data_IF_550984458454
#
_entry.id   IF_550984458454
#
_cell.length_a   1.000
_cell.length_b   1.000
_cell.length_c   1.000
_cell.angle_alpha   90.00
_cell.angle_beta   90.00
_cell.angle_gamma   90.00
#
_symmetry.space_group_name_H-M   'P 1'
#
loop_
_entity.id
_entity.type
_entity.pdbx_description
1 polymer ?
#
# COMPACT_ATOMS: atom_id res chain seq x y z
N UNK A 1 -10.74 22.39 23.16
CA UNK A 1 -10.39 23.60 22.36
C UNK A 1 -9.13 23.37 21.35
N UNK A 2 -8.84 23.01 20.15
CA UNK A 2 -8.01 23.28 19.36
C UNK A 2 -7.76 24.24 18.75
N UNK A 3 -6.80 25.14 19.47
CA UNK A 3 -6.26 26.55 17.96
C UNK A 3 -6.60 26.07 16.64
N UNK A 4 -7.42 26.63 15.99
CA UNK A 4 -7.78 26.31 14.64
C UNK A 4 -6.39 26.38 14.04
N UNK A 5 -5.99 25.46 13.38
CA UNK A 5 -5.02 25.30 12.24
C UNK A 5 -5.62 26.08 10.65
N UNK A 6 -5.17 26.85 10.02
CA UNK A 6 -5.42 27.73 8.69
C UNK A 6 -5.42 26.35 7.89
N UNK A 7 -6.70 25.49 8.10
CA UNK A 7 -6.93 24.39 6.82
C UNK A 7 -7.04 24.91 5.39
N UNK A 8 -6.52 26.56 4.76
CA UNK A 8 -6.54 26.60 3.55
C UNK A 8 -5.39 26.64 3.00
N UNK A 9 -4.37 25.65 2.84
CA UNK A 9 -3.57 25.88 1.72
C UNK A 9 -3.56 26.60 0.11
N UNK A 10 -3.19 27.56 -0.12
CA UNK A 10 -2.52 27.98 -1.78
C UNK A 10 -1.79 26.61 -2.48
N UNK A 11 -2.53 25.66 -3.01
CA UNK A 11 -1.94 25.07 -4.47
C UNK A 11 -1.44 25.57 -5.60
N UNK A 12 -1.32 24.78 -6.19
CA UNK A 12 -1.03 24.96 -7.91
C UNK A 12 -1.19 22.66 -8.52
N UNK A 13 -2.02 22.31 -8.99
CA UNK A 13 -2.57 21.19 -9.28
C UNK A 13 -2.17 20.99 -10.84
N UNK A 14 -1.96 19.88 -10.69
CA UNK A 14 -1.20 19.00 -12.17
C UNK A 14 -2.54 18.08 -12.40
N UNK A 15 -3.11 17.09 -13.16
CA UNK A 15 -3.66 16.23 -13.36
C UNK A 15 -3.56 15.48 -14.56
N UNK A 16 -3.33 14.54 -14.67
CA UNK A 16 -3.67 13.46 -15.90
C UNK A 16 -4.85 12.49 -15.65
N UNK A 17 -5.53 12.60 -16.58
CA UNK A 17 -6.91 11.94 -16.56
C UNK A 17 -7.16 10.90 -17.65
N UNK A 18 -7.69 9.49 -17.58
CA UNK A 18 -7.95 8.58 -18.83
C UNK A 18 -7.36 8.53 -19.27
N UNK A 19 -6.16 8.73 -19.53
CA UNK A 19 -4.36 8.33 -20.45
C UNK A 19 -4.31 6.78 -20.01
N UNK A 20 -3.29 6.04 -21.08
CA UNK A 20 -3.32 4.36 -20.85
C UNK A 20 -2.20 4.63 -21.01
N UNK A 21 -1.18 5.60 -21.13
CA UNK A 21 0.09 5.42 -21.15
C UNK A 21 0.65 5.93 -19.64
N UNK A 22 0.25 4.81 -18.44
CA UNK A 22 0.97 5.19 -17.23
C UNK A 22 2.18 5.29 -16.94
N UNK A 23 3.54 5.03 -18.21
CA UNK A 23 4.73 5.30 -17.72
C UNK A 23 5.08 6.92 -18.15
N UNK A 24 4.43 7.15 -19.08
CA UNK A 24 4.83 8.30 -19.96
C UNK A 24 3.90 9.66 -19.16
N UNK A 25 3.11 9.33 -18.44
CA UNK A 25 1.94 9.98 -17.68
C UNK A 25 2.78 10.08 -15.79
N UNK A 26 3.29 8.98 -15.80
CA UNK A 26 3.87 9.28 -14.31
C UNK A 26 5.18 10.50 -14.29
N UNK A 27 5.64 10.12 -15.78
CA UNK A 27 7.03 10.57 -15.92
C UNK A 27 6.70 12.15 -16.17
N UNK A 28 5.95 12.69 -16.63
CA UNK A 28 5.17 13.69 -17.04
C UNK A 28 5.25 14.97 -16.11
N UNK A 29 3.67 14.41 -15.15
CA UNK A 29 3.65 14.76 -13.92
C UNK A 29 4.85 15.15 -13.06
N UNK A 30 5.50 14.39 -12.91
CA UNK A 30 7.11 14.35 -11.72
C UNK A 30 8.10 15.52 -13.02
N UNK A 31 8.17 15.24 -14.18
CA UNK A 31 8.91 15.99 -14.94
C UNK A 31 8.55 18.01 -15.07
N UNK A 32 7.03 17.90 -15.00
CA UNK A 32 6.46 19.32 -14.92
C UNK A 32 6.78 19.89 -13.68
N UNK A 33 6.67 19.32 -12.73
CA UNK A 33 6.88 19.85 -11.54
C UNK A 33 8.51 20.53 -11.14
N UNK A 34 9.33 19.59 -11.70
CA UNK A 34 10.69 19.73 -11.38
C UNK A 34 11.15 21.15 -12.54
N UNK A 35 10.54 20.94 -13.54
CA UNK A 35 10.52 21.83 -14.90
C UNK A 35 9.95 23.49 -14.24
N UNK A 36 9.09 23.44 -13.50
CA UNK A 36 8.54 24.31 -12.64
C UNK A 36 9.59 24.75 -11.47
N UNK A 37 9.88 23.80 -10.75
CA UNK A 37 11.04 23.97 -9.41
C UNK A 37 12.18 24.83 -10.33
N UNK A 38 12.53 24.67 -11.26
CA UNK A 38 13.83 24.84 -12.23
C UNK A 38 13.69 26.33 -12.32
N UNK A 39 12.34 26.54 -13.09
CA UNK A 39 12.04 27.97 -13.74
C UNK A 39 12.01 28.97 -12.66
N UNK A 40 11.57 28.64 -11.54
CA UNK A 40 11.82 29.62 -9.87
C UNK A 40 13.18 29.46 -8.97
N UNK A 41 14.22 29.25 -9.87
CA UNK A 41 15.41 28.87 -8.91
C UNK A 41 15.76 28.54 -8.05
N UNK A 42 14.72 27.40 -7.44
CA UNK A 42 14.70 26.13 -6.62
C UNK A 42 15.82 25.53 -6.48
N UNK A 43 16.63 25.42 -5.18
CA UNK A 43 17.67 24.82 -5.54
C UNK A 43 17.37 23.09 -4.05
N UNK A 44 19.14 22.32 -4.38
CA UNK A 44 18.56 21.28 -3.88
C UNK A 44 17.61 20.08 -4.02
N UNK A 45 17.20 20.17 -5.31
CA UNK A 45 15.65 19.27 -5.56
C UNK A 45 16.43 18.02 -5.44
N UNK A 46 15.63 17.39 -4.51
CA UNK A 46 15.47 15.59 -3.74
C UNK A 46 14.04 15.30 -4.04
N UNK A 47 14.10 14.15 -4.49
CA UNK A 47 13.02 13.25 -4.88
C UNK A 47 12.63 12.30 -3.90
N UNK A 48 11.44 11.70 -3.46
CA UNK A 48 11.52 10.40 -2.78
C UNK A 48 9.85 10.16 -3.06
N UNK A 49 10.38 8.45 -3.69
CA UNK A 49 9.45 8.17 -4.33
C UNK A 49 8.94 6.67 -3.66
N UNK A 50 7.65 6.42 -3.88
CA UNK A 50 7.29 5.15 -3.87
C UNK A 50 6.49 4.37 -4.47
N UNK A 51 5.93 3.09 -4.52
CA UNK A 51 5.05 2.42 -5.39
C UNK A 51 4.20 1.01 -4.87
N UNK A 52 3.08 1.19 -4.52
CA UNK A 52 2.03 0.72 -4.09
C UNK A 52 1.62 -0.46 -4.62
N UNK A 53 2.28 -0.24 -6.25
CA UNK A 53 2.00 -2.07 -6.92
C UNK A 53 3.40 -2.84 -6.82
N UNK A 54 4.44 -2.36 -6.20
CA UNK A 54 5.32 -3.47 -5.48
C UNK A 54 5.14 -3.86 -4.57
N UNK A 55 4.33 -3.44 -3.18
CA UNK A 55 4.04 -4.09 -1.98
C UNK A 55 2.70 -4.76 -2.85
N UNK A 56 2.16 -4.46 -3.49
CA UNK A 56 0.82 -5.41 -4.17
C UNK A 56 1.15 -6.82 -4.91
N UNK A 57 2.21 -6.58 -5.72
CA UNK A 57 3.24 -7.81 -6.29
C UNK A 57 3.97 -9.20 -5.11
N UNK A 58 4.11 -8.09 -4.46
CA UNK A 58 4.75 -8.94 -3.07
C UNK A 58 3.82 -9.73 -2.50
N UNK A 59 2.46 -9.07 -1.78
CA UNK A 59 1.44 -9.70 -0.97
C UNK A 59 1.20 -10.79 -1.82
N UNK A 60 0.86 -11.05 -3.03
CA UNK A 60 0.20 -11.86 -4.20
C UNK A 60 1.14 -12.92 -4.30
N UNK A 61 2.76 -12.67 -4.23
CA UNK A 61 3.56 -14.02 -4.44
C UNK A 61 3.70 -14.37 -3.11
N UNK A 62 3.02 -14.42 -2.29
CA UNK A 62 3.52 -14.81 -0.41
C UNK A 62 2.22 -15.59 -0.32
N UNK A 63 2.88 -16.87 -0.04
CA UNK A 63 1.59 -18.26 0.21
C UNK A 63 1.17 -18.14 1.66
N UNK A 64 -0.24 -17.25 1.64
CA UNK A 64 -1.39 -16.89 1.71
C UNK A 64 -2.87 -17.43 1.94
N UNK A 65 -3.73 -17.12 2.76
CA UNK A 65 -5.14 -17.18 2.36
C UNK A 65 -5.59 -15.72 1.40
N UNK A 66 -6.37 -15.68 0.74
CA UNK A 66 -6.61 -14.88 0.19
C UNK A 66 -7.28 -13.40 0.99
N UNK A 67 -8.14 -13.92 1.87
CA UNK A 67 -8.15 -12.94 3.19
C UNK A 67 -7.60 -12.27 3.65
N UNK A 68 -6.43 -12.76 3.90
CA UNK A 68 -5.21 -12.53 4.67
C UNK A 68 -4.41 -10.96 3.16
N UNK A 69 -4.43 -11.28 2.37
CA UNK A 69 -3.85 -10.58 0.94
C UNK A 69 -5.04 -9.53 0.86
N UNK A 70 -6.24 -9.62 1.05
CA UNK A 70 -6.71 -8.31 0.58
C UNK A 70 -7.11 -7.52 1.77
N UNK A 71 -7.11 -8.08 3.22
CA UNK A 71 -6.64 -7.37 4.41
C UNK A 71 -5.44 -6.46 4.54
N UNK A 72 -4.50 -7.21 4.40
CA UNK A 72 -3.17 -6.58 3.96
C UNK A 72 -3.20 -5.21 3.15
N UNK A 73 -3.56 -5.62 1.72
CA UNK A 73 -3.40 -4.49 0.91
C UNK A 73 -4.47 -3.36 1.58
N UNK A 74 -5.64 -3.45 2.11
CA UNK A 74 -6.69 -2.72 1.90
C UNK A 74 -6.35 -2.39 3.31
N UNK A 75 -5.29 -2.20 4.24
CA UNK A 75 -5.41 -1.29 5.56
C UNK A 75 -3.69 -0.78 5.34
N UNK A 76 -3.12 -1.37 4.00
CA UNK A 76 -1.16 -1.04 4.03
C UNK A 76 -1.39 0.74 4.59
N UNK A 77 -2.45 1.56 4.25
CA UNK A 77 -2.20 2.69 4.69
C UNK A 77 -2.70 3.08 6.00
N UNK A 78 -3.18 2.42 6.92
CA UNK A 78 -2.69 2.70 8.36
C UNK A 78 -2.21 1.97 9.15
N UNK A 79 -0.64 2.56 9.75
CA UNK A 79 0.16 2.12 9.95
C UNK A 79 0.24 1.00 11.28
N UNK A 80 -0.56 1.54 12.16
CA UNK A 80 -0.93 1.18 13.50
C UNK A 80 -1.93 -0.53 13.30
N UNK A 81 -2.79 -0.34 12.46
CA UNK A 81 -3.81 -1.37 12.55
C UNK A 81 -2.77 -2.12 11.04
N UNK A 82 -2.30 -2.00 10.32
CA UNK A 82 -0.96 -3.06 9.69
C UNK A 82 -0.30 -3.88 10.37
N UNK A 83 0.51 -2.94 11.47
CA UNK A 83 1.07 -3.89 12.44
C UNK A 83 0.30 -4.61 13.01
N UNK A 84 -1.17 -4.39 13.65
CA UNK A 84 -1.64 -5.58 14.48
C UNK A 84 -2.54 -6.27 13.52
N UNK A 85 -2.42 -6.74 11.79
CA UNK A 85 -2.59 -7.65 11.10
C UNK A 85 -1.42 -8.51 10.86
N UNK A 86 -0.43 -7.68 10.93
CA UNK A 86 0.84 -8.60 11.03
C UNK A 86 1.37 -9.46 11.91
N UNK A 87 0.10 -8.92 13.07
CA UNK A 87 0.86 -9.73 14.29
C UNK A 87 -0.29 -11.20 14.47
N UNK A 88 -1.19 -10.82 14.13
CA UNK A 88 -2.54 -11.36 13.95
C UNK A 88 -2.03 -12.52 12.51
N UNK A 89 -1.24 -11.97 11.97
CA UNK A 89 -1.01 -13.31 10.11
C UNK A 89 -0.02 -14.05 10.79
N UNK A 90 0.89 -13.69 11.92
CA UNK A 90 1.85 -14.08 12.50
C UNK A 90 1.61 -15.34 13.24
N UNK A 91 0.85 -15.15 14.05
CA UNK A 91 -0.18 -16.10 14.85
C UNK A 91 -1.10 -17.27 14.38
N UNK A 92 -1.36 -17.09 13.11
CA UNK A 92 -2.42 -17.40 12.47
C UNK A 92 -3.95 -17.54 12.86
N UNK A 93 -3.96 -16.03 14.15
CA UNK A 93 -5.66 -15.91 13.28
C UNK A 93 -5.90 -14.45 12.98
N UNK A 94 -7.29 -14.11 11.93
CA UNK A 94 -7.57 -13.08 11.99
C UNK A 94 -8.35 -12.02 12.70
N UNK A 95 -8.72 -12.31 13.71
CA UNK A 95 -8.75 -11.53 15.19
C UNK A 95 -8.10 -11.45 15.73
N UNK A 96 -8.28 -10.77 16.66
CA UNK A 96 -6.98 -10.41 18.47
C UNK A 96 -7.16 -11.56 19.15
N UNK A 97 -6.52 -11.68 20.15
CA UNK A 97 -6.50 -12.30 21.17
C UNK A 97 -8.12 -12.73 22.18
N UNK A 98 -8.12 -11.99 22.31
CA UNK A 98 -9.08 -11.68 23.59
C UNK A 98 -10.71 -11.99 22.23
N UNK A 99 -10.72 -11.63 21.44
CA UNK A 99 -12.16 -11.81 20.42
C UNK A 99 -11.62 -13.50 19.90
N UNK A 100 -10.31 -13.42 19.52
CA UNK A 100 -10.17 -14.99 19.37
C UNK A 100 -10.31 -16.04 20.16
N UNK A 101 -10.33 -16.02 21.41
CA UNK A 101 -10.56 -16.75 22.83
C UNK A 101 -12.21 -16.56 22.52
N UNK A 102 -12.47 -16.11 22.44
CA UNK A 102 -14.09 -15.47 22.88
C UNK A 102 -15.14 -16.31 21.79
N UNK A 103 -14.57 -16.10 20.47
CA UNK A 103 -14.93 -16.75 19.17
C UNK A 103 -14.75 -18.72 19.07
N UNK A 104 -13.70 -18.75 19.94
CA UNK A 104 -13.66 -20.37 20.09
C UNK A 104 -14.38 -20.65 21.12
N UNK A 105 -14.35 -20.12 21.77
CA UNK A 105 -15.47 -20.71 22.86
C UNK A 105 -16.86 -20.42 22.76
N UNK A 106 -17.45 -19.46 22.15
CA UNK A 106 -18.84 -19.51 21.46
C UNK A 106 -18.63 -20.66 20.36
N UNK A 107 -17.83 -20.68 19.85
CA UNK A 107 -18.02 -22.14 18.52
C UNK A 107 -18.18 -23.18 18.95
N UNK A 108 -17.65 -23.69 20.04
CA UNK A 108 -17.49 -24.86 20.98
C UNK A 108 -18.77 -25.15 21.23
N UNK A 109 -19.57 -24.05 21.77
CA UNK A 109 -20.96 -23.91 22.84
C UNK A 109 -21.49 -24.28 21.42
N UNK A 110 -22.06 -23.41 20.49
CA UNK A 110 -22.94 -23.65 19.25
C UNK A 110 -22.94 -24.94 18.47
N UNK A 111 -21.51 -25.81 18.39
CA UNK A 111 -21.61 -26.91 18.55
C UNK A 111 -22.68 -27.94 18.81
N UNK A 112 -23.15 -27.82 20.38
CA UNK A 112 -23.92 -27.94 21.04
C UNK A 112 -25.41 -27.97 20.68
N UNK A 113 -25.62 -27.24 19.31
CA UNK A 113 -27.04 -26.86 19.38
C UNK A 113 -27.51 -27.64 18.17
N UNK A 114 -28.48 -27.84 17.86
CA UNK A 114 -29.56 -28.38 16.75
C UNK A 114 -28.82 -27.05 15.69
N UNK A 115 -28.18 -28.08 14.50
CA UNK A 115 -27.50 -27.76 13.51
C UNK A 115 -28.45 -26.82 12.30
N UNK A 116 -29.74 -26.96 12.30
CA UNK A 116 -30.78 -26.69 11.70
C UNK A 116 -31.57 -25.86 12.48
N UNK A 117 -30.84 -25.31 13.51
CA UNK A 117 -32.22 -24.12 14.18
C UNK A 117 -31.18 -22.59 13.45
N UNK A 118 -31.98 -22.06 12.50
CA UNK A 118 -32.13 -20.66 12.16
C UNK A 118 -32.02 -19.59 13.49
N UNK A 119 -31.03 -18.52 13.17
CA UNK A 119 -31.02 -17.50 14.10
C UNK A 119 -30.30 -16.31 13.52
N UNK A 120 -31.22 -15.51 13.15
CA UNK A 120 -31.20 -14.05 12.47
C UNK A 120 -31.37 -14.70 10.76
N UNK A 121 -31.80 -15.45 10.37
CA UNK A 121 -32.39 -15.99 9.13
C UNK A 121 -31.06 -16.70 8.93
N UNK A 122 -29.88 -17.24 9.65
CA UNK A 122 -29.21 -18.17 9.08
C UNK A 122 -29.30 -19.91 10.39
N UNK A 123 -28.75 -20.59 9.40
CA UNK A 123 -28.84 -21.70 10.15
C UNK A 123 -27.83 -21.75 11.07
N UNK A 124 -27.34 -22.62 12.21
CA UNK A 124 -26.15 -22.90 12.93
C UNK A 124 -25.48 -23.73 12.44
N UNK A 125 -25.50 -24.26 11.27
CA UNK A 125 -24.20 -24.98 10.48
C UNK A 125 -23.76 -23.50 9.95
N UNK A 126 -24.30 -22.61 8.96
CA UNK A 126 -24.09 -21.94 7.77
C UNK A 126 -22.63 -21.09 8.93
N UNK A 127 -23.51 -20.12 10.42
CA UNK A 127 -23.00 -19.55 11.29
C UNK A 127 -21.28 -20.55 11.93
N UNK A 128 -21.58 -21.62 12.12
CA UNK A 128 -20.30 -22.41 12.33
C UNK A 128 -19.45 -22.65 11.01
N UNK A 129 -19.70 -22.80 9.67
CA UNK A 129 -18.85 -22.79 8.62
C UNK A 129 -18.12 -21.28 8.63
N UNK A 130 -18.67 -20.51 8.98
CA UNK A 130 -17.92 -18.87 8.82
C UNK A 130 -16.98 -19.03 9.74
N UNK A 131 -17.32 -19.20 11.23
CA UNK A 131 -16.10 -19.02 12.38
C UNK A 131 -15.13 -19.82 12.16
N UNK A 132 -15.33 -21.21 11.29
CA UNK A 132 -14.50 -22.29 11.35
C UNK A 132 -12.97 -21.48 10.00
N UNK A 133 -13.90 -20.74 9.34
CA UNK A 133 -12.74 -20.30 8.07
C UNK A 133 -12.13 -19.09 8.69
N UNK A 134 -13.15 -18.43 10.09
CA UNK A 134 -11.87 -17.46 10.85
C UNK A 134 -11.04 -18.37 11.13
N UNK A 135 -11.24 -19.04 12.51
CA UNK A 135 -10.46 -19.65 13.20
C UNK A 135 -9.83 -20.95 12.66
N UNK A 136 -9.37 -20.88 11.32
CA UNK A 136 -8.63 -22.03 11.10
C UNK A 136 -8.18 -21.31 9.98
N UNK A 137 -6.47 -21.55 9.93
CA UNK A 137 -5.67 -21.33 9.04
C UNK A 137 -4.69 -22.16 8.99
N UNK A 138 -4.49 -22.78 7.80
CA UNK A 138 -4.18 -24.22 7.51
C UNK A 138 -2.20 -24.02 7.79
N UNK A 139 -2.10 -22.85 7.86
CA UNK A 139 -0.62 -22.52 7.85
C UNK A 139 0.08 -22.96 9.20
N UNK A 140 1.17 -23.31 9.41
CA UNK A 140 2.01 -23.32 10.49
C UNK A 140 2.09 -21.97 11.51
N UNK A 141 2.28 -21.74 12.45
CA UNK A 141 3.08 -20.58 13.17
C UNK A 141 4.53 -20.50 12.26
N UNK A 142 5.35 -21.19 12.18
CA UNK A 142 6.77 -21.06 11.22
C UNK A 142 6.38 -20.37 9.99
N UNK A 143 5.63 -20.73 9.60
CA UNK A 143 5.14 -20.19 7.82
C UNK A 143 4.96 -18.50 8.65
N UNK A 144 3.37 -18.51 9.18
CA UNK A 144 3.19 -16.98 9.40
C UNK A 144 4.29 -16.35 9.96
N UNK A 145 5.35 -16.67 10.61
CA UNK A 145 6.64 -16.04 11.00
C UNK A 145 7.18 -15.22 9.71
N UNK A 146 7.68 -16.53 9.15
CA UNK A 146 7.93 -16.57 7.71
C UNK A 146 7.77 -15.27 7.05
N UNK A 147 6.39 -15.08 6.80
CA UNK A 147 5.55 -14.52 6.04
C UNK A 147 5.74 -12.72 6.53
N UNK A 148 5.39 -12.53 7.12
CA UNK A 148 6.15 -11.55 8.07
C UNK A 148 6.78 -10.54 8.14
N UNK A 149 7.98 -11.49 8.47
CA UNK A 149 9.60 -11.29 8.51
C UNK A 149 9.99 -10.75 6.90
N UNK A 150 9.15 -11.33 5.76
CA UNK A 150 9.38 -11.04 4.38
C UNK A 150 8.91 -9.59 4.18
N UNK A 151 7.28 -9.36 4.74
CA UNK A 151 6.96 -8.04 5.01
C UNK A 151 7.49 -7.19 5.48
N UNK A 152 7.91 -7.24 6.15
CA UNK A 152 8.78 -6.46 7.28
C UNK A 152 9.95 -6.23 6.68
N UNK A 153 10.40 -7.14 6.08
CA UNK A 153 12.31 -6.94 5.31
C UNK A 153 11.93 -5.63 4.25
N UNK A 154 11.01 -6.14 3.19
CA UNK A 154 10.47 -5.65 2.27
C UNK A 154 10.29 -3.92 2.53
N UNK A 155 9.77 -3.68 3.56
CA UNK A 155 8.95 -2.43 4.03
C UNK A 155 10.12 -1.59 4.71
N UNK A 156 11.16 -2.25 4.83
CA UNK A 156 12.75 -1.47 5.18
C UNK A 156 13.58 -0.58 3.74
N UNK A 157 12.88 -1.55 2.82
CA UNK A 157 13.85 -1.23 1.72
C UNK A 157 13.78 0.39 1.26
N UNK A 158 15.12 1.23 1.81
CA UNK A 158 15.43 1.98 1.85
C UNK A 158 16.39 2.46 0.89
N UNK A 159 16.46 3.02 -0.33
CA UNK A 159 17.84 2.92 -1.15
C UNK A 159 17.68 3.82 -2.73
N UNK A 160 19.06 4.83 -2.84
CA UNK A 160 18.61 5.54 -4.50
C UNK A 160 18.45 4.63 -5.41
N UNK A 161 17.27 5.10 -6.38
CA UNK A 161 16.73 4.64 -7.41
C UNK A 161 17.63 4.09 -8.51
N UNK A 162 18.64 4.94 -8.51
CA UNK A 162 19.60 3.77 -9.30
C UNK A 162 20.02 2.07 -9.15
N UNK A 163 20.11 2.41 -7.46
CA UNK A 163 20.00 0.89 -6.82
C UNK A 163 19.15 -0.11 -7.05
N UNK A 164 17.85 0.48 -7.33
CA UNK A 164 16.09 -0.44 -6.87
C UNK A 164 16.14 -2.28 -7.66
N UNK A 165 16.74 -1.86 -8.55
CA UNK A 165 16.95 -2.93 -9.50
C UNK A 165 17.46 -4.58 -8.77
N UNK A 166 18.56 -4.01 -8.30
CA UNK A 166 19.70 -4.62 -7.31
C UNK A 166 19.10 -5.11 -6.27
N UNK A 167 18.25 -3.82 -5.18
CA UNK A 167 17.92 -4.55 -3.97
C UNK A 167 16.75 -5.58 -4.45
N UNK A 168 15.72 -4.94 -5.17
CA UNK A 168 14.68 -5.75 -5.34
C UNK A 168 14.79 -7.32 -5.55
N UNK A 169 16.11 -7.28 -6.78
CA UNK A 169 16.72 -8.91 -7.32
C UNK A 169 17.45 -9.28 -5.90
N UNK A 170 18.32 -8.62 -5.30
CA UNK A 170 18.83 -9.46 -3.73
C UNK A 170 17.70 -9.67 -3.04
N UNK A 171 16.97 -8.66 -2.45
CA UNK A 171 15.48 -9.29 -1.60
C UNK A 171 14.84 -10.02 -2.29
N UNK A 172 14.62 -10.56 -3.36
CA UNK A 172 13.86 -11.72 -4.13
C UNK A 172 14.65 -12.97 -3.69
N UNK A 173 15.75 -12.93 -4.45
CA UNK A 173 16.63 -14.00 -3.81
C UNK A 173 16.89 -14.36 -2.59
N UNK A 174 17.23 -13.51 -2.29
CA UNK A 174 17.36 -14.15 -0.02
C UNK A 174 16.33 -14.70 0.50
N UNK A 175 14.66 -14.31 0.02
CA UNK A 175 13.62 -14.93 0.68
C UNK A 175 12.76 -16.09 -0.52
N UNK A 176 13.68 -16.43 -1.46
CA UNK A 176 13.20 -17.85 -2.03
C UNK A 176 11.67 -17.30 -3.30
N UNK A 177 12.28 -16.20 -3.66
CA UNK A 177 10.63 -15.55 -4.12
C UNK A 177 11.22 -15.54 -6.13
N UNK A 178 10.03 -15.61 -6.68
CA UNK A 178 10.26 -15.82 -7.84
C UNK A 178 10.84 -14.65 -8.57
N UNK A 179 12.13 -14.43 -9.38
CA UNK A 179 12.90 -13.50 -9.76
C UNK A 179 11.94 -11.99 -10.38
N UNK A 180 10.89 -12.45 -11.21
CA UNK A 180 10.22 -12.06 -11.89
C UNK A 180 8.70 -11.11 -11.00
N UNK A 181 8.54 -11.30 -9.70
CA UNK A 181 8.07 -10.74 -8.68
C UNK A 181 7.22 -9.25 -9.18
N UNK A 182 8.54 -8.50 -9.49
CA UNK A 182 8.66 -7.14 -9.52
C UNK A 182 8.69 -6.83 -10.80
N UNK A 183 7.87 -6.79 -11.90
CA UNK A 183 8.13 -6.95 -13.68
C UNK A 183 7.77 -5.43 -13.72
N UNK A 184 6.54 -4.88 -13.37
CA UNK A 184 5.86 -4.05 -13.46
C UNK A 184 5.81 -2.32 -12.86
N UNK A 185 7.10 -2.46 -12.97
CA UNK A 185 7.88 -1.33 -11.89
C UNK A 185 8.19 -0.29 -12.40
N UNK A 186 7.88 -0.39 -14.21
CA UNK A 186 8.34 0.34 -15.42
C UNK A 186 8.47 1.61 -15.44
N UNK A 187 7.00 2.25 -14.80
CA UNK A 187 6.72 4.00 -13.89
C UNK A 187 8.02 4.11 -13.21
N UNK A 188 8.39 3.40 -12.08
CA UNK A 188 9.39 4.06 -10.96
C UNK A 188 10.98 4.18 -11.88
N UNK A 189 11.34 3.06 -12.37
CA UNK A 189 12.46 3.03 -13.40
C UNK A 189 12.65 4.16 -14.75
N UNK A 190 11.36 4.54 -15.58
CA UNK A 190 11.35 5.35 -15.81
C UNK A 190 11.84 6.98 -15.21
N UNK A 191 11.84 7.06 -14.32
CA UNK A 191 11.94 8.11 -13.26
C UNK A 191 13.91 7.91 -13.34
N UNK A 192 14.30 7.20 -13.45
CA UNK A 192 15.68 7.32 -13.73
C UNK A 192 16.62 8.24 -14.82
N UNK A 193 15.49 8.33 -15.99
CA UNK A 193 15.70 9.41 -16.46
C UNK A 193 15.73 11.02 -16.21
N UNK A 194 15.10 11.23 -15.27
CA UNK A 194 15.46 12.61 -14.64
C UNK A 194 16.27 13.09 -14.61
N UNK A 195 17.47 12.37 -14.28
CA UNK A 195 18.70 12.79 -13.72
C UNK A 195 19.07 13.65 -12.34
N UNK A 196 17.92 13.15 -11.63
CA UNK A 196 18.15 13.60 -10.49
C UNK A 196 18.44 13.03 -9.07
N UNK A 197 18.39 13.46 -7.98
CA UNK A 197 18.67 12.78 -6.52
C UNK A 197 17.48 12.19 -5.93
N UNK A 198 16.95 10.90 -6.59
CA UNK A 198 16.17 10.24 -6.06
C UNK A 198 16.04 9.22 -5.17
N UNK A 199 15.41 8.84 -4.32
CA UNK A 199 15.13 8.19 -3.39
C UNK A 199 14.12 7.15 -3.10
N UNK A 200 14.09 6.14 -3.21
CA UNK A 200 12.77 5.07 -3.20
C UNK A 200 12.80 4.45 -1.56
N UNK A 201 11.46 4.81 -1.05
CA UNK A 201 11.26 4.13 -0.19
C UNK A 201 10.32 3.07 -0.26
N UNK A 202 10.40 1.72 0.22
CA UNK A 202 9.10 1.27 0.41
C UNK A 202 8.20 0.93 1.24
N UNK A 203 8.16 1.90 2.36
CA UNK A 203 7.25 2.27 3.19
C UNK A 203 6.60 3.49 3.25
N UNK A 204 6.70 4.27 1.94
CA UNK A 204 6.22 5.28 1.71
C UNK A 204 4.73 5.24 1.06
N UNK A 205 3.81 6.21 1.31
CA UNK A 205 2.71 6.61 -0.08
C UNK A 205 1.89 5.67 1.07
N UNK A 206 2.25 5.51 2.34
CA UNK A 206 1.02 4.62 2.62
C UNK A 206 -0.08 5.40 3.49
N UNK A 207 0.49 5.87 3.76
CA UNK A 207 -0.49 7.29 4.46
C UNK A 207 -2.10 7.66 3.76
N UNK A 208 -1.92 7.26 2.33
CA UNK A 208 -3.02 7.84 1.43
C UNK A 208 -4.02 6.58 0.81
N UNK A 209 -4.93 6.42 1.30
CA UNK A 209 -5.98 5.51 0.95
C UNK A 209 -5.97 5.46 -0.42
N UNK A 210 -5.86 5.99 -1.45
CA UNK A 210 -6.55 6.36 -2.59
C UNK A 210 -4.94 5.85 -3.82
N UNK A 211 -3.67 5.98 -3.05
CA UNK A 211 -2.98 5.04 -4.34
C UNK A 211 -3.19 4.13 -4.85
N UNK A 212 -2.70 4.24 -5.93
CA UNK A 212 -2.65 2.55 -6.32
C UNK A 212 -1.61 1.81 -7.03
N UNK A 213 -0.47 2.88 -7.63
CA UNK A 213 0.93 3.10 -8.20
C UNK A 213 2.40 3.78 -7.43
N UNK A 214 2.61 4.56 -8.53
CA UNK A 214 3.63 5.40 -7.87
C UNK A 214 2.79 6.50 -7.15
N UNK A 215 4.08 6.93 -5.92
CA UNK A 215 3.67 7.71 -5.02
C UNK A 215 5.06 8.64 -4.97
N UNK A 216 4.99 9.91 -4.66
CA UNK A 216 6.07 11.09 -4.74
C UNK A 216 6.20 12.25 -3.98
N UNK A 217 7.40 12.55 -3.48
CA UNK A 217 7.11 13.79 -2.16
C UNK A 217 8.42 14.38 -3.45
N UNK A 218 8.35 15.91 -3.91
CA UNK A 218 9.41 16.59 -3.93
C UNK A 218 9.95 17.83 -3.16
N UNK A 219 11.10 17.59 -2.55
CA UNK A 219 12.14 18.77 -1.50
C UNK A 219 12.79 19.89 -2.02
N UNK A 220 12.45 21.39 -1.64
CA UNK A 220 13.87 21.60 -1.91
C UNK A 220 14.78 22.26 -0.78
N UNK A 221 15.65 21.73 -0.33
CA UNK A 221 16.58 21.38 0.51
C UNK A 221 15.95 20.60 1.70
N UNK A 222 15.10 21.10 2.97
CA UNK A 222 14.74 20.51 3.92
C UNK A 222 12.91 20.48 3.49
N UNK A 223 12.08 21.60 2.58
CA UNK A 223 11.08 21.62 2.73
C UNK A 223 10.03 21.37 1.73
N UNK A 224 9.15 20.11 1.83
CA UNK A 224 7.94 19.70 0.73
C UNK A 224 7.71 20.86 0.08
N UNK A 225 7.94 21.20 -1.59
CA UNK A 225 7.29 21.61 -2.08
C UNK A 225 6.13 21.38 -3.49
N UNK A 226 6.29 20.00 -3.36
CA UNK A 226 4.95 19.47 -4.06
C UNK A 226 5.09 17.74 -3.67
N UNK A 227 3.86 17.17 -3.80
CA UNK A 227 3.29 15.55 -3.84
C UNK A 227 2.95 15.26 -4.41
N UNK A 228 2.21 14.17 -4.76
CA UNK A 228 1.33 13.53 -5.53
C UNK A 228 1.61 11.68 -5.94
N UNK A 229 0.67 11.10 -6.82
CA UNK A 229 0.92 10.06 -7.22
C UNK A 229 -0.62 9.40 -8.03
N UNK A 230 -0.11 8.40 -8.45
CA UNK A 230 -1.00 7.46 -9.31
C UNK A 230 -2.49 6.71 -8.61
N UNK A 231 -3.29 7.33 -8.85
CA UNK A 231 -4.60 7.06 -8.21
C UNK A 231 -6.16 6.38 -9.11
N UNK A 232 -5.69 5.19 -9.95
CA UNK A 232 -6.86 4.97 -10.57
C UNK A 232 -7.80 4.54 -10.42
N UNK A 233 -8.39 3.95 -9.28
CA UNK A 233 -9.43 3.93 -8.70
C UNK A 233 -10.70 4.65 -7.81
N UNK A 234 -9.88 6.02 -7.77
CA UNK A 234 -10.41 7.09 -6.44
C UNK A 234 -11.88 7.40 -7.31
N UNK A 235 -12.00 8.06 -9.09
CA UNK A 235 -12.91 8.04 -10.17
C UNK A 235 -14.27 7.06 -9.58
N UNK A 236 -13.60 5.55 -9.42
CA UNK A 236 -14.40 4.56 -9.40
C UNK A 236 -15.00 5.01 -8.06
N UNK A 237 -14.29 5.01 -6.92
CA UNK A 237 -15.03 5.18 -5.70
C UNK A 237 -16.36 6.49 -5.37
N UNK A 238 -15.69 7.31 -6.21
CA UNK A 238 -17.19 8.85 -6.36
C UNK A 238 -17.72 8.20 -7.57
N UNK A 239 -18.10 7.13 -8.28
CA UNK A 239 -19.31 6.79 -8.53
C UNK A 239 -19.07 6.74 -9.85
N UNK A 240 -17.73 6.65 -10.63
CA UNK A 240 -17.28 6.56 -11.87
C UNK A 240 -17.84 5.16 -12.04
N UNK A 241 -18.78 4.73 -13.44
CA UNK A 241 -19.02 3.22 -13.92
C UNK A 241 -17.78 2.11 -14.16
N UNK A 242 -16.04 2.52 -14.12
CA UNK A 242 -14.93 1.90 -13.89
C UNK A 242 -13.87 2.46 -13.63
N UNK A 243 -13.18 2.17 -13.16
CA UNK A 243 -11.54 2.53 -12.84
C UNK A 243 -11.24 3.44 -14.21
N UNK A 244 -10.52 4.71 -14.01
CA UNK A 244 -10.19 5.89 -14.70
C UNK A 244 -8.49 6.09 -14.93
N UNK A 245 -7.52 5.88 -15.18
CA UNK A 245 -6.15 5.64 -15.05
C UNK A 245 -5.78 7.44 -14.43
N UNK A 246 -5.69 7.60 -13.41
CA UNK A 246 -5.21 9.02 -12.99
C UNK A 246 -4.17 9.17 -12.21
N UNK A 247 -3.16 10.36 -12.36
CA UNK A 247 -2.29 10.70 -11.90
C UNK A 247 -1.88 12.32 -11.99
N UNK A 248 -1.61 12.53 -10.48
CA UNK A 248 -1.50 13.85 -10.33
C UNK A 248 -0.39 14.35 -9.04
N UNK A 249 -0.18 15.75 -9.18
CA UNK A 249 -0.03 15.90 -8.09
C UNK A 249 -0.21 17.79 -8.07
N UNK A 250 0.03 17.90 -5.90
CA UNK A 250 -0.04 19.78 -5.96
C UNK A 250 1.40 19.89 -5.69
N UNK A 251 1.28 21.19 -6.10
CA UNK A 251 2.91 22.41 -5.38
C UNK A 251 2.11 22.66 -3.97
N UNK A 252 2.62 22.96 -2.98
CA UNK A 252 2.39 23.80 -2.19
C UNK A 252 2.89 25.15 -2.62
N UNK A 253 2.18 26.17 -2.46
CA UNK A 253 2.83 27.65 -2.74
C UNK A 253 3.51 28.38 -1.60
N UNK A 254 3.19 27.61 -0.58
CA UNK A 254 3.60 28.25 0.41
C UNK A 254 5.37 28.18 1.11
N UNK A 255 5.52 27.51 0.41
CA UNK A 255 7.05 26.40 0.38
C UNK A 255 8.00 26.71 -1.23
N UNK A 256 7.11 27.41 -1.84
CA UNK A 256 8.36 28.12 -2.89
C UNK A 256 8.51 29.60 -2.51
#
# INVERSE_FOLDING_TARGET
>A
GGKGANFINDQLGIEILGSKNHIKDDFKVISTILSSAKKIKMKRIKIKVGDISLFKSLINSLEMLERWRLRLMRHFWRPSYFEELLKRLEKNTDIDAVTFDADKKRFYEMKKFDQDKVIAGRSISEILKRFDKKIKDPRSFADGKKIVKIIKTFLKINCKLSKLDDELLNFAKKNNLKKNIFKNFKSIQSLKKLNQDINFVANFGKDVEYYTGIVFEVFSGTKEIASGGRYDDLLKSLGAKKSIPAVGAAINLKNI
#
